data_IF_747240759081
#
_entry.id   IF_747240759081
#
_cell.length_a   1.000
_cell.length_b   1.000
_cell.length_c   1.000
_cell.angle_alpha   90.00
_cell.angle_beta   90.00
_cell.angle_gamma   90.00
#
_symmetry.space_group_name_H-M   'P 1'
#
loop_
_entity.id
_entity.type
_entity.pdbx_description
1 polymer ?
#
# COMPACT_ATOMS: atom_id res chain seq x y z
N UNK A 1 -12.21 -13.26 -0.01
CA UNK A 1 -11.26 -13.46 1.41
C UNK A 1 -11.75 -12.04 1.67
N UNK A 2 -12.09 -11.95 2.80
CA UNK A 2 -11.99 -10.44 3.26
C UNK A 2 -10.91 -9.50 3.79
N UNK A 3 -10.41 -9.07 2.70
CA UNK A 3 -8.94 -8.41 3.02
C UNK A 3 -9.33 -7.17 3.42
N UNK A 4 -8.64 -6.66 4.72
CA UNK A 4 -9.32 -5.16 6.03
C UNK A 4 -7.84 -4.63 5.90
N UNK A 5 -7.05 -5.06 5.77
CA UNK A 5 -5.80 -4.28 6.33
C UNK A 5 -4.35 -4.83 4.97
N UNK A 6 -3.78 -4.26 4.52
CA UNK A 6 -2.35 -4.47 3.58
C UNK A 6 -1.50 -3.43 4.29
N UNK A 7 -0.45 -4.19 4.24
CA UNK A 7 0.72 -2.80 4.54
C UNK A 7 1.95 -3.15 3.28
N UNK A 8 2.17 -2.26 2.09
CA UNK A 8 3.04 -2.32 1.16
C UNK A 8 4.45 -2.28 1.35
N UNK A 9 5.54 -2.67 0.96
CA UNK A 9 6.53 -1.65 0.58
C UNK A 9 6.25 -1.51 -1.45
N UNK A 10 6.54 -0.07 -1.50
CA UNK A 10 6.35 0.45 -2.98
C UNK A 10 7.47 1.40 -3.11
N UNK A 11 8.33 0.53 -4.25
CA UNK A 11 9.36 1.78 -4.81
C UNK A 11 8.67 2.39 -5.68
N UNK A 12 8.69 3.81 -6.13
CA UNK A 12 8.50 4.72 -7.46
C UNK A 12 10.08 6.05 -7.57
N UNK A 13 9.82 5.82 -9.08
CA UNK A 13 10.95 7.32 -9.39
C UNK A 13 10.46 8.22 -8.71
N UNK A 14 11.68 9.39 -8.42
CA UNK A 14 11.38 10.78 -8.18
C UNK A 14 10.45 11.42 -9.13
N UNK A 15 10.79 11.26 -10.68
CA UNK A 15 10.31 11.70 -11.77
C UNK A 15 8.06 11.82 -11.83
N UNK A 16 8.25 10.58 -11.59
CA UNK A 16 6.74 9.96 -12.27
C UNK A 16 6.24 8.79 -11.40
N UNK A 17 5.68 8.42 -11.03
CA UNK A 17 4.28 9.27 -10.40
C UNK A 17 4.61 10.16 -9.25
N UNK A 18 4.00 11.30 -8.73
CA UNK A 18 4.24 12.08 -7.91
C UNK A 18 3.37 11.14 -6.79
N UNK A 19 3.65 11.33 -5.68
CA UNK A 19 3.09 10.61 -4.25
C UNK A 19 1.32 10.73 -4.41
N UNK A 20 0.87 11.89 -4.37
CA UNK A 20 -0.24 12.17 -4.54
C UNK A 20 -1.18 11.82 -5.42
N UNK A 21 -0.40 11.40 -6.74
CA UNK A 21 -1.09 10.61 -7.63
C UNK A 21 -1.29 8.72 -7.50
N UNK A 22 -0.05 8.56 -7.09
CA UNK A 22 0.22 7.32 -6.10
C UNK A 22 -1.13 7.08 -5.51
N UNK A 23 -1.41 8.31 -4.23
CA UNK A 23 -2.06 7.93 -3.19
C UNK A 23 -3.39 7.83 -3.90
N UNK A 24 -3.97 8.43 -4.53
CA UNK A 24 -5.33 9.02 -5.54
C UNK A 24 -5.77 7.56 -6.19
N UNK A 25 -4.60 6.82 -6.76
CA UNK A 25 -4.87 6.05 -7.57
C UNK A 25 -5.41 4.50 -6.55
N UNK A 26 -4.62 4.30 -5.27
CA UNK A 26 -5.31 3.86 -4.58
C UNK A 26 -6.78 3.63 -4.03
N UNK A 27 -6.62 5.12 -3.56
CA UNK A 27 -7.77 5.23 -3.07
C UNK A 27 -8.89 5.57 -3.79
N UNK A 28 -9.32 4.90 -5.05
CA UNK A 28 -10.08 4.56 -6.45
C UNK A 28 -9.96 3.10 -6.26
N UNK A 29 -9.21 2.00 -5.98
CA UNK A 29 -9.52 0.56 -5.92
C UNK A 29 -11.05 0.40 -4.46
N UNK A 30 -12.04 -0.82 -5.28
CA UNK A 30 -12.76 -1.11 -4.88
C UNK A 30 -12.53 -1.49 -3.69
N UNK A 31 -13.26 -1.49 -2.40
CA UNK A 31 -13.11 -1.81 -0.88
C UNK A 31 -12.23 -0.99 0.14
N UNK A 32 -11.32 -0.19 -0.68
CA UNK A 32 -10.64 0.68 -0.35
C UNK A 32 -11.40 1.54 0.59
N UNK A 33 -11.34 2.22 1.82
CA UNK A 33 -11.79 3.04 3.15
C UNK A 33 -10.99 4.13 3.21
N UNK A 34 -9.58 3.75 3.53
CA UNK A 34 -8.67 4.73 3.44
C UNK A 34 -7.35 4.37 3.27
N UNK A 35 -6.05 5.68 3.00
CA UNK A 35 -5.51 4.93 2.86
C UNK A 35 -4.34 6.16 3.37
N UNK A 36 -3.33 5.74 3.78
CA UNK A 36 -1.80 6.17 4.61
C UNK A 36 -0.62 6.13 4.51
N UNK A 37 0.16 6.50 4.19
CA UNK A 37 1.65 5.88 3.67
C UNK A 37 2.61 7.55 4.25
N UNK A 38 4.37 6.62 4.15
CA UNK A 38 5.30 7.16 4.76
C UNK A 38 5.95 6.85 3.94
N UNK A 39 7.26 7.61 3.95
CA UNK A 39 8.32 7.68 2.71
C UNK A 39 9.47 6.62 3.62
N UNK A 40 10.13 5.64 3.41
CA UNK A 40 10.64 5.29 4.54
C UNK A 40 12.29 5.22 4.15
N UNK A 41 12.23 5.54 2.51
CA UNK A 41 13.60 5.92 2.18
C UNK A 41 14.04 6.46 0.84
N UNK A 42 15.02 7.41 0.55
CA UNK A 42 14.74 7.88 -0.81
C UNK A 42 16.19 8.12 -1.00
N UNK A 43 16.35 7.75 -2.05
CA UNK A 43 18.16 7.74 -3.03
C UNK A 43 18.01 8.72 -4.77
N UNK A 44 19.31 8.95 -5.21
CA UNK A 44 19.21 10.22 -6.32
C UNK A 44 18.37 9.98 -7.10
N UNK A 45 17.35 8.79 -7.41
CA UNK A 45 16.49 8.21 -8.37
C UNK A 45 15.28 8.00 -8.15
N UNK A 46 15.05 7.30 -6.74
CA UNK A 46 14.04 6.11 -6.69
C UNK A 46 13.53 6.81 -4.53
N UNK A 47 12.22 6.39 -4.51
CA UNK A 47 11.84 6.86 -3.36
C UNK A 47 10.84 5.48 -3.00
N UNK A 48 11.65 5.02 -1.76
CA UNK A 48 10.63 3.88 -0.88
C UNK A 48 9.69 4.56 -0.29
N UNK A 49 8.22 3.75 0.24
CA UNK A 49 7.38 4.09 0.45
C UNK A 49 6.43 2.73 1.14
N UNK A 50 6.57 3.04 2.22
CA UNK A 50 5.37 2.41 3.34
C UNK A 50 4.02 2.77 2.94
N UNK A 51 3.27 1.82 1.87
CA UNK A 51 1.76 1.75 2.02
C UNK A 51 0.93 1.62 2.90
N UNK A 52 -0.08 1.74 3.61
CA UNK A 52 -1.06 1.15 4.79
C UNK A 52 -2.44 1.79 4.10
N UNK A 53 -3.38 -0.06 3.27
CA UNK A 53 -4.76 0.52 3.11
C UNK A 53 -5.50 -0.29 4.05
N UNK A 54 -6.76 0.77 4.54
CA UNK A 54 -7.54 0.18 5.21
C UNK A 54 -8.56 0.14 4.59
N UNK A 55 -9.84 -0.93 4.65
CA UNK A 55 -11.31 -0.79 4.24
C UNK A 55 -11.97 -2.28 4.40
N UNK A 56 -12.97 -2.67 3.71
CA UNK A 56 -13.48 -3.82 3.81
C UNK A 56 -13.37 -4.34 2.36
N UNK A 57 -13.41 -5.68 2.01
CA UNK A 57 -13.43 -6.58 1.31
C UNK A 57 -12.78 -5.95 0.29
N UNK A 58 -11.25 -5.72 0.50
CA UNK A 58 -10.44 -4.59 -0.85
C UNK A 58 -9.76 -5.51 -1.76
N UNK A 59 -9.83 -5.46 -3.04
CA UNK A 59 -9.71 -6.03 -4.30
C UNK A 59 -8.10 -6.01 -4.11
N UNK A 60 -7.30 -7.02 -4.11
CA UNK A 60 -5.96 -6.90 -3.80
C UNK A 60 -5.44 -6.72 -5.25
N UNK A 61 -5.87 -7.85 -6.73
CA UNK A 61 -5.48 -8.00 -7.54
C UNK A 61 -5.92 -6.55 -8.09
N UNK A 62 -6.48 -5.70 -8.65
CA UNK A 62 -6.63 -4.22 -8.41
C UNK A 62 -5.57 -3.50 -7.80
N UNK A 63 -5.43 -3.46 -6.72
CA UNK A 63 -4.62 -2.44 -6.06
C UNK A 63 -3.12 -2.46 -6.62
N UNK A 64 -2.68 -3.90 -6.45
CA UNK A 64 -1.58 -3.82 -7.28
C UNK A 64 -1.46 -3.80 -8.43
N UNK A 65 -2.47 -4.08 -9.60
CA UNK A 65 -2.49 -3.06 -10.58
C UNK A 65 -2.69 -1.82 -10.77
N UNK A 66 -3.32 -0.93 -9.85
CA UNK A 66 -3.31 0.20 -9.83
C UNK A 66 -2.50 0.85 -9.77
N UNK A 67 -1.08 0.38 -8.77
CA UNK A 67 0.38 0.73 -8.16
C UNK A 67 1.12 0.62 -9.30
N UNK A 68 1.34 -0.71 -9.93
CA UNK A 68 2.27 -0.81 -11.46
C UNK A 68 1.53 -0.30 -12.80
N UNK A 69 0.48 0.76 -12.64
CA UNK A 69 0.08 0.96 -13.54
C UNK A 69 0.81 2.24 -13.30
N UNK A 70 0.21 2.78 -12.43
CA UNK A 70 1.07 4.63 -11.99
C UNK A 70 2.53 4.43 -11.92
N UNK A 71 3.35 3.63 -12.49
CA UNK A 71 4.32 3.33 -13.02
C UNK A 71 5.47 3.39 -10.98
N UNK A 72 4.68 2.95 -10.54
CA UNK A 72 5.27 2.45 -9.48
C UNK A 72 5.42 0.69 -8.51
N UNK A 73 6.30 0.54 -8.29
CA UNK A 73 6.35 -1.51 -8.01
C UNK A 73 5.78 -1.89 -6.91
N UNK A 74 5.65 -2.85 -6.46
CA UNK A 74 5.43 -3.53 -5.23
C UNK A 74 6.77 -4.46 -4.95
N UNK A 75 7.45 -3.79 -4.11
CA UNK A 75 8.58 -4.93 -3.12
C UNK A 75 7.96 -6.25 -2.88
N UNK A 76 7.54 -6.05 -1.81
CA UNK A 76 6.58 -6.75 -1.05
C UNK A 76 5.51 -6.23 -0.42
N UNK A 77 4.59 -7.46 0.09
CA UNK A 77 3.67 -7.47 1.15
C UNK A 77 4.47 -7.22 2.40
N UNK A 78 4.44 -6.40 3.44
CA UNK A 78 4.75 -6.72 5.20
C UNK A 78 3.87 -6.81 5.37
N UNK A 79 2.44 -6.92 5.21
CA UNK A 79 1.90 -7.25 6.28
C UNK A 79 0.30 -7.72 5.93
N UNK A 80 -0.62 -8.92 6.27
CA UNK A 80 -2.15 -8.40 5.66
C UNK A 80 -2.74 -8.84 7.16
N UNK A 81 -3.94 -8.51 6.63
CA UNK A 81 -5.23 -8.83 8.11
C UNK A 81 -6.17 -8.76 6.89
N UNK A 82 -7.20 -10.42 7.29
CA UNK A 82 -8.50 -10.88 6.85
C UNK A 82 -9.30 -10.90 8.35
N UNK A 83 -10.82 -10.93 7.54
CA UNK A 83 -11.55 -11.75 8.76
C UNK A 83 -12.60 -10.37 9.06
N UNK A 84 -13.31 -10.50 9.99
CA UNK A 84 -14.52 -9.83 10.50
C UNK A 84 -14.15 -8.48 11.36
N UNK A 85 -12.40 -9.02 11.82
CA UNK A 85 -12.09 -7.77 13.01
C UNK A 85 -10.50 -7.99 12.48
N UNK A 86 -9.90 -6.25 12.47
CA UNK A 86 -8.22 -6.14 12.59
C UNK A 86 -7.90 -7.27 13.60
N UNK A 87 -6.91 -7.84 13.59
CA UNK A 87 -6.13 -8.31 14.42
C UNK A 87 -4.46 -8.16 14.26
N UNK A 88 -4.11 -6.92 15.38
CA UNK A 88 -2.97 -6.18 15.33
C UNK A 88 -1.58 -7.05 15.20
N UNK A 89 -0.36 -7.17 14.78
CA UNK A 89 0.81 -7.85 14.91
C UNK A 89 0.97 -7.69 16.17
N UNK A 90 1.55 -8.35 16.70
CA UNK A 90 2.31 -8.42 18.15
C UNK A 90 3.35 -8.62 17.81
N UNK A 91 3.95 -7.56 17.72
CA UNK A 91 5.38 -7.42 17.65
C UNK A 91 6.32 -7.44 19.34
N UNK A 92 6.68 -8.65 19.64
CA UNK A 92 7.09 -8.28 21.00
C UNK A 92 8.68 -7.37 20.91
N UNK A 93 8.68 -6.22 21.76
CA UNK A 93 9.96 -5.65 22.11
C UNK A 93 10.75 -6.58 22.52
N UNK A 94 11.68 -7.46 21.84
CA UNK A 94 12.79 -7.81 22.33
C UNK A 94 13.77 -6.99 22.04
#
# INVERSE_FOLDING_TARGET
MNIRRIVLDVGKSLSRPTFVELLNAIDTVPGVEAVNASVTEMDMETMGISITVEGNNIDYDELIDKIERSGSAVHSIDQIAVGKKLIENIRGNI
#
